data_IF_875218939213
#
_entry.id   IF_875218939213
#
_cell.length_a   1.000
_cell.length_b   1.000
_cell.length_c   1.000
_cell.angle_alpha   90.00
_cell.angle_beta   90.00
_cell.angle_gamma   90.00
#
_symmetry.space_group_name_H-M   'P 1'
#
loop_
_entity.id
_entity.type
_entity.pdbx_description
1 polymer ?
#
# COMPACT_ATOMS: atom_id res chain seq x y z
N UNK A 1 -14.04 2.49 -13.97
CA UNK A 1 -12.90 1.78 -13.06
C UNK A 1 -13.42 2.18 -11.68
N UNK A 2 -13.12 1.55 -10.83
CA UNK A 2 -13.38 1.20 -9.48
C UNK A 2 -12.25 1.69 -8.70
N UNK A 3 -11.73 2.57 -7.77
CA UNK A 3 -10.75 3.06 -6.84
C UNK A 3 -10.86 3.22 -5.51
N UNK A 4 -10.79 2.04 -4.87
CA UNK A 4 -10.92 1.92 -3.41
C UNK A 4 -9.86 2.30 -2.58
N UNK A 5 -10.00 3.60 -1.62
CA UNK A 5 -9.22 3.63 -0.87
C UNK A 5 -9.19 3.71 0.96
N UNK A 6 -8.03 2.49 1.38
CA UNK A 6 -8.35 2.87 2.73
C UNK A 6 -7.81 3.84 3.56
N UNK A 7 -8.06 4.58 4.56
CA UNK A 7 -7.52 5.43 5.19
C UNK A 7 -7.70 4.95 7.10
N UNK A 8 -6.56 5.42 7.54
CA UNK A 8 -7.02 5.08 8.78
C UNK A 8 -5.50 5.26 10.04
N UNK A 9 -5.94 5.05 11.30
CA UNK A 9 -4.38 5.24 11.83
C UNK A 9 -3.93 3.97 11.88
N UNK A 10 -2.15 4.31 12.08
CA UNK A 10 -1.49 3.26 12.19
C UNK A 10 -1.44 1.94 12.96
N UNK A 11 -1.26 1.23 12.43
CA UNK A 11 -1.85 -0.23 13.43
C UNK A 11 -3.36 -0.33 13.29
N UNK A 12 -4.42 0.22 12.94
CA UNK A 12 -5.86 -0.38 12.77
C UNK A 12 -6.19 -1.45 12.40
N UNK A 13 -5.64 -1.92 10.82
CA UNK A 13 -5.67 -3.04 10.57
C UNK A 13 -6.10 -3.58 9.17
N UNK A 14 -5.36 -1.85 8.60
CA UNK A 14 -5.50 -1.59 6.94
C UNK A 14 -4.90 -2.70 6.14
N UNK A 15 -3.55 -3.36 6.67
CA UNK A 15 -3.06 -4.20 5.70
C UNK A 15 -3.62 -5.56 6.19
N UNK A 16 -3.85 -5.78 7.11
CA UNK A 16 -4.54 -7.30 7.95
C UNK A 16 -6.00 -7.21 6.78
N UNK A 17 -6.34 -6.26 6.89
CA UNK A 17 -7.85 -6.12 6.08
C UNK A 17 -7.71 -6.41 4.13
N UNK A 18 -6.70 -6.13 4.01
CA UNK A 18 -6.19 -6.13 2.63
C UNK A 18 -5.77 -8.03 2.62
N UNK A 19 -4.87 -8.39 3.56
CA UNK A 19 -4.46 -9.75 3.45
C UNK A 19 -6.18 -10.32 3.75
N UNK A 20 -6.64 -10.32 4.44
CA UNK A 20 -7.96 -10.72 4.69
C UNK A 20 -9.07 -10.72 3.13
N UNK A 21 -9.13 -9.91 2.48
CA UNK A 21 -9.63 -9.77 1.17
C UNK A 21 -8.48 -10.64 -0.11
N UNK A 22 -7.20 -10.55 -0.04
CA UNK A 22 -6.44 -11.21 -1.08
C UNK A 22 -6.72 -13.06 -0.69
N UNK A 23 -7.12 -13.02 0.15
CA UNK A 23 -7.29 -14.83 1.19
C UNK A 23 -8.36 -15.05 0.50
N UNK A 24 -9.40 -14.77 0.16
CA UNK A 24 -10.79 -14.60 -0.12
C UNK A 24 -11.15 -14.43 -1.40
N UNK A 25 -10.93 -12.89 -1.94
CA UNK A 25 -11.14 -13.01 -3.87
C UNK A 25 -11.05 -13.98 -4.39
N UNK A 26 -11.45 -14.28 -5.64
CA UNK A 26 -11.14 -14.88 -6.74
C UNK A 26 -10.49 -14.14 -7.92
N UNK A 27 -10.80 -12.75 -7.99
CA UNK A 27 -9.70 -12.07 -8.94
C UNK A 27 -8.26 -12.41 -8.69
N UNK A 28 -7.90 -11.87 -10.25
CA UNK A 28 -6.47 -11.96 -10.49
C UNK A 28 -5.86 -10.45 -10.10
N UNK A 29 -5.43 -10.66 -9.20
CA UNK A 29 -4.91 -9.48 -8.36
C UNK A 29 -2.93 -8.98 -8.33
N UNK A 30 -2.75 -8.31 -8.60
CA UNK A 30 -1.05 -7.91 -8.99
C UNK A 30 -1.55 -6.32 -7.66
N UNK A 31 0.33 -6.31 -7.62
CA UNK A 31 0.64 -5.08 -7.04
C UNK A 31 1.20 -5.20 -5.64
N UNK A 32 1.17 -4.81 -4.30
CA UNK A 32 1.98 -5.33 -3.33
C UNK A 32 1.36 -4.78 -2.29
N UNK A 33 2.24 -5.22 -1.11
CA UNK A 33 2.01 -5.02 0.57
C UNK A 33 3.13 -4.55 1.19
N UNK A 34 3.43 -4.01 2.06
CA UNK A 34 4.35 -4.11 3.22
C UNK A 34 3.71 -4.86 5.06
N UNK A 35 4.94 -5.20 5.07
CA UNK A 35 5.10 -5.88 6.21
C UNK A 35 6.19 -5.09 7.02
N UNK A 36 6.03 -5.58 8.73
CA UNK A 36 7.47 -4.61 9.53
C UNK A 36 8.53 -5.88 9.44
N UNK A 37 9.73 -5.67 9.35
CA UNK A 37 10.74 -5.86 9.54
C UNK A 37 10.99 -6.17 11.32
N UNK A 38 11.25 -7.09 11.77
CA UNK A 38 11.32 -7.53 13.24
C UNK A 38 12.52 -8.24 13.45
N UNK A 39 13.22 -7.46 14.55
CA UNK A 39 14.40 -8.23 15.34
C UNK A 39 13.81 -9.44 16.07
N UNK A 40 15.07 -10.25 16.58
CA UNK A 40 14.70 -11.35 17.48
C UNK A 40 13.89 -10.68 18.79
N UNK A 41 13.67 -9.61 19.38
CA UNK A 41 12.95 -9.16 20.28
C UNK A 41 11.68 -8.76 19.84
N UNK A 42 11.20 -8.83 19.17
CA UNK A 42 10.01 -8.15 18.44
C UNK A 42 10.23 -6.55 17.90
N UNK A 43 11.52 -6.05 18.23
CA UNK A 43 11.34 -4.46 18.35
C UNK A 43 11.25 -4.48 16.26
N UNK A 44 10.78 -3.60 15.88
CA UNK A 44 10.84 -3.41 14.74
C UNK A 44 11.77 -2.60 13.69
N UNK A 45 12.75 -3.04 12.74
CA UNK A 45 14.02 -2.42 12.04
C UNK A 45 13.77 -1.94 11.02
N UNK A 46 12.27 -2.74 10.16
CA UNK A 46 12.32 -1.98 9.11
C UNK A 46 10.89 -2.38 8.48
N UNK A 47 10.86 -2.10 7.43
CA UNK A 47 10.12 -2.74 6.40
C UNK A 47 10.53 -3.17 5.07
N UNK A 48 9.46 -4.25 4.81
CA UNK A 48 9.47 -5.18 3.69
C UNK A 48 8.34 -4.86 2.58
N UNK A 49 8.56 -4.89 1.53
CA UNK A 49 7.49 -4.84 0.74
C UNK A 49 7.54 -6.19 -0.30
N UNK A 50 6.25 -6.89 -0.71
CA UNK A 50 5.83 -8.00 -1.05
C UNK A 50 5.49 -8.00 -2.77
N UNK A 51 5.47 -8.34 -3.39
CA UNK A 51 4.84 -8.72 -4.59
C UNK A 51 3.84 -9.57 -4.67
N UNK A 52 2.56 -9.10 -5.15
CA UNK A 52 1.17 -10.09 -4.57
C UNK A 52 1.74 -11.23 -5.67
N UNK A 53 2.05 -11.50 -7.11
CA UNK A 53 1.85 -11.93 -8.20
C UNK A 53 3.13 -12.75 -7.89
N UNK A 54 4.05 -11.61 -8.18
CA UNK A 54 5.04 -12.74 -7.96
C UNK A 54 6.04 -13.77 -6.44
N UNK A 55 5.36 -12.76 -5.72
CA UNK A 55 6.10 -13.40 -4.46
C UNK A 55 7.37 -12.55 -3.76
N UNK A 56 7.85 -11.90 -4.49
CA UNK A 56 9.05 -11.02 -4.55
C UNK A 56 9.47 -10.28 -3.79
N UNK A 57 9.73 -10.34 -2.67
CA UNK A 57 10.36 -9.51 -1.04
C UNK A 57 11.42 -8.90 -1.48
N UNK A 58 11.64 -7.64 -1.47
CA UNK A 58 12.49 -6.32 -0.99
C UNK A 58 12.58 -5.62 -0.01
N UNK A 59 13.10 -4.57 0.32
CA UNK A 59 13.25 -3.67 1.31
C UNK A 59 12.62 -2.26 1.10
N UNK A 60 11.67 -1.97 2.00
CA UNK A 60 11.18 -0.40 1.72
C UNK A 60 11.80 0.34 2.44
N UNK A 61 11.87 0.18 3.47
CA UNK A 61 12.57 0.97 4.81
C UNK A 61 13.72 0.07 5.70
N UNK A 62 14.89 0.70 6.03
CA UNK A 62 15.10 0.03 7.24
C UNK A 62 16.25 0.61 8.16
N UNK A 63 16.62 0.35 9.25
CA UNK A 63 17.31 1.36 10.38
C UNK A 63 18.80 1.20 9.67
N UNK A 64 19.18 0.55 8.64
CA UNK A 64 20.73 0.22 8.32
C UNK A 64 21.00 0.03 6.86
N UNK A 65 20.00 0.70 6.14
CA UNK A 65 19.91 1.10 4.87
C UNK A 65 20.88 2.35 4.81
N UNK A 66 21.84 2.31 4.00
CA UNK A 66 22.83 3.98 3.57
C UNK A 66 21.58 5.28 2.95
N UNK A 67 21.16 5.70 3.01
CA UNK A 67 19.98 6.29 2.23
C UNK A 67 19.92 8.04 3.24
N UNK A 68 19.75 9.14 2.25
CA UNK A 68 19.27 10.60 2.94
C UNK A 68 17.98 10.19 2.69
N UNK A 69 17.19 9.93 2.19
CA UNK A 69 15.61 9.66 2.47
C UNK A 69 15.59 9.07 3.97
N UNK A 70 14.86 9.85 4.81
CA UNK A 70 14.48 9.28 6.18
C UNK A 70 13.37 9.46 6.44
N UNK A 71 12.50 8.81 7.11
CA UNK A 71 11.17 8.77 8.25
C UNK A 71 11.79 8.04 9.44
N UNK A 72 11.56 9.26 10.39
CA UNK A 72 11.30 9.08 11.85
C UNK A 72 13.13 8.63 11.72
N UNK A 73 13.57 6.98 12.30
CA UNK A 73 14.80 6.32 12.28
C UNK A 73 15.33 5.66 11.33
N UNK A 74 13.93 5.50 10.16
CA UNK A 74 14.07 4.38 9.07
C UNK A 74 14.90 5.14 7.86
N UNK A 75 15.31 4.94 7.19
CA UNK A 75 16.49 5.07 6.10
C UNK A 75 15.17 4.16 4.72
N UNK A 76 15.17 4.75 3.74
CA UNK A 76 14.33 4.89 2.83
C UNK A 76 14.99 3.52 1.69
N UNK A 77 15.29 2.67 1.51
CA UNK A 77 15.75 1.82 0.34
C UNK A 77 14.92 2.19 -1.19
N UNK A 78 14.82 2.98 -1.86
CA UNK A 78 13.96 3.84 -2.86
C UNK A 78 13.97 2.46 -4.14
N UNK A 79 15.30 2.23 -4.37
CA UNK A 79 15.70 0.88 -5.35
C UNK A 79 15.76 -0.60 -5.07
N UNK A 80 15.54 -1.13 -3.57
CA UNK A 80 14.77 -1.98 -3.39
C UNK A 80 13.09 -2.04 -3.13
N UNK A 81 12.66 -0.74 -2.97
CA UNK A 81 11.08 -0.68 -3.60
C UNK A 81 10.96 -0.53 -4.99
N UNK A 82 11.15 0.20 -5.40
CA UNK A 82 10.79 0.52 -7.17
C UNK A 82 11.23 -0.67 -7.97
N UNK A 83 12.17 -2.15 -7.22
CA UNK A 83 12.34 -3.15 -8.16
C UNK A 83 11.58 -4.05 -7.71
N UNK A 84 10.58 -3.85 -6.88
CA UNK A 84 8.98 -5.05 -6.51
C UNK A 84 8.28 -4.18 -6.87
N UNK A 85 7.74 -2.61 -6.07
CA UNK A 85 6.60 -2.19 -6.24
C UNK A 85 6.15 -1.57 -8.08
N UNK A 86 6.92 -1.39 -9.01
CA UNK A 86 6.74 -0.96 -10.26
C UNK A 86 6.07 -2.15 -11.31
N UNK A 87 6.99 -3.46 -11.06
CA UNK A 87 6.69 -4.59 -11.68
C UNK A 87 5.16 -5.36 -11.67
N UNK A 88 4.93 -4.97 -10.53
CA UNK A 88 3.90 -5.38 -9.53
C UNK A 88 2.60 -4.71 -9.69
N UNK A 89 2.50 -3.32 -10.26
CA UNK A 89 1.34 -2.57 -10.28
C UNK A 89 0.96 -2.88 -12.29
N UNK A 90 0.61 -3.97 -12.65
CA UNK A 90 0.83 -4.28 -13.47
C UNK A 90 -1.44 -3.45 -14.00
N UNK A 91 -1.70 -2.62 -15.16
CA UNK A 91 -2.74 -2.12 -15.28
C UNK A 91 -3.83 -3.43 -15.95
N UNK A 92 -3.68 -4.45 -16.64
CA UNK A 92 -4.00 -5.57 -17.02
C UNK A 92 -5.11 -6.45 -16.25
N UNK A 93 -4.01 -6.41 -14.56
CA UNK A 93 -4.70 -7.49 -14.06
C UNK A 93 -6.18 -7.27 -13.75
N UNK A 94 -6.87 -8.01 -12.70
CA UNK A 94 -8.31 -7.78 -12.50
C UNK A 94 -8.92 -6.22 -11.53
N UNK A 95 -7.82 -6.97 -10.61
CA UNK A 95 -7.02 -5.46 -9.72
C UNK A 95 -5.91 -5.48 -9.08
N UNK A 96 -5.68 -3.99 -8.65
CA UNK A 96 -4.37 -3.81 -8.84
C UNK A 96 -4.28 -2.99 -7.33
N UNK A 97 -3.49 -4.08 -6.28
CA UNK A 97 -3.53 -3.29 -4.92
C UNK A 97 -2.34 -2.70 -4.26
N UNK A 98 -2.16 -1.62 -3.88
CA UNK A 98 -1.34 -0.91 -3.19
C UNK A 98 -1.77 -1.05 -1.37
N UNK A 99 -0.82 -1.32 -0.60
CA UNK A 99 -0.39 -1.10 0.73
C UNK A 99 1.07 -0.84 1.27
N UNK A 100 1.38 0.76 1.31
CA UNK A 100 0.70 1.62 1.42
C UNK A 100 0.84 2.63 1.01
N UNK A 101 0.16 4.05 0.28
CA UNK A 101 0.33 5.24 0.03
C UNK A 101 0.40 6.17 1.28
N UNK A 102 2.20 6.11 1.32
CA UNK A 102 2.62 6.83 2.56
C UNK A 102 4.11 7.42 2.37
N UNK A 103 4.71 8.25 3.33
CA UNK A 103 5.82 9.21 3.30
C UNK A 103 6.87 8.45 2.35
N UNK A 104 7.04 6.97 2.98
CA UNK A 104 8.39 6.54 2.23
C UNK A 104 8.24 6.13 1.00
N UNK A 105 7.04 5.74 0.63
CA UNK A 105 6.99 5.09 -1.30
C UNK A 105 6.79 6.46 -1.58
N UNK A 106 5.86 7.46 -1.54
CA UNK A 106 6.14 8.60 -2.16
C UNK A 106 7.69 9.42 -2.53
N UNK A 107 8.91 8.85 -1.58
CA UNK A 107 10.02 9.34 -2.39
C UNK A 107 10.37 9.29 -3.58
N UNK A 108 9.36 7.33 -4.11
CA UNK A 108 9.22 7.55 -5.77
C UNK A 108 8.92 8.37 -6.43
N UNK A 109 9.27 8.81 -7.13
CA UNK A 109 8.60 9.65 -8.33
C UNK A 109 7.92 8.73 -9.55
N UNK A 110 8.67 7.64 -9.97
CA UNK A 110 8.26 6.37 -10.23
C UNK A 110 6.85 5.93 -10.32
N UNK A 111 6.97 5.61 -8.77
CA UNK A 111 5.67 5.63 -8.28
C UNK A 111 4.38 6.30 -8.21
N UNK A 112 4.93 7.70 -7.78
CA UNK A 112 3.40 8.64 -8.32
C UNK A 112 2.72 8.65 -9.14
N UNK A 113 4.30 8.29 -10.36
CA UNK A 113 3.65 8.22 -11.94
C UNK A 113 2.86 6.94 -12.17
N UNK A 114 3.05 5.88 -11.67
CA UNK A 114 2.78 4.59 -11.47
C UNK A 114 1.41 4.55 -11.04
N UNK A 115 1.39 4.94 -10.26
CA UNK A 115 -0.07 4.89 -9.18
C UNK A 115 -1.17 5.80 -10.01
N UNK A 116 -0.62 6.79 -10.38
CA UNK A 116 -1.51 7.88 -11.26
C UNK A 116 -2.14 7.28 -12.32
N UNK A 117 -1.65 6.41 -13.08
CA UNK A 117 -1.71 5.68 -14.29
C UNK A 117 -2.45 4.43 -13.85
N UNK A 118 -2.01 3.72 -12.89
CA UNK A 118 -3.29 2.68 -12.26
C UNK A 118 -4.50 3.26 -12.02
N UNK A 119 -4.83 4.70 -11.15
CA UNK A 119 -6.17 4.89 -10.86
C UNK A 119 -7.07 6.04 -12.10
N UNK A 120 -6.43 6.09 -12.72
CA UNK A 120 -6.84 6.21 -14.38
C UNK A 120 -6.87 5.04 -15.60
N UNK A 121 -6.17 3.95 -15.17
CA UNK A 121 -6.28 2.84 -16.47
C UNK A 121 -6.86 1.29 -15.67
N UNK A 122 -7.13 1.09 -14.45
CA UNK A 122 -7.07 0.14 -13.93
C UNK A 122 -8.42 -0.22 -12.54
N UNK A 123 -8.99 -1.20 -12.14
CA UNK A 123 -9.08 -0.96 -11.16
C UNK A 123 -8.19 -0.89 -9.64
N UNK A 124 -8.26 -0.38 -8.30
CA UNK A 124 -7.72 -0.33 -7.90
C UNK A 124 -8.02 -0.34 -6.10
N UNK A 125 -7.23 -1.12 -5.39
CA UNK A 125 -7.56 -1.24 -3.81
C UNK A 125 -6.67 -0.90 -3.32
N UNK A 126 -6.08 0.26 -2.91
CA UNK A 126 -5.16 0.76 -2.07
C UNK A 126 -5.62 0.84 -0.59
N UNK A 127 -4.18 1.09 0.29
CA UNK A 127 -4.50 1.90 1.20
C UNK A 127 -3.69 3.19 1.44
N UNK A 128 -4.13 3.91 2.39
CA UNK A 128 -3.55 5.52 2.37
C UNK A 128 -3.17 5.70 4.03
N UNK A 129 -1.98 6.36 4.20
CA UNK A 129 -1.63 7.27 5.61
C UNK A 129 -2.93 8.41 5.86
N UNK A 130 -3.19 7.76 7.19
CA UNK A 130 -4.17 8.94 7.67
C UNK A 130 -3.90 10.71 8.18
N UNK A 131 -2.56 10.44 8.57
CA UNK A 131 -1.87 12.05 8.62
C UNK A 131 -0.42 11.68 8.04
N UNK A 132 0.57 12.40 7.36
CA UNK A 132 1.40 12.64 7.03
C UNK A 132 1.55 12.49 5.50
N UNK A 133 2.74 12.02 4.95
CA UNK A 133 2.91 12.23 3.69
C UNK A 133 2.59 13.25 2.49
N UNK A 134 2.44 14.86 3.33
CA UNK A 134 2.32 16.19 2.87
C UNK A 134 1.24 16.17 1.71
N UNK A 135 1.43 16.96 0.90
CA UNK A 135 0.64 17.54 0.25
C UNK A 135 -0.03 16.49 -0.77
N UNK A 136 0.34 15.89 -1.48
CA UNK A 136 0.26 15.03 -2.25
C UNK A 136 -0.23 14.10 -1.48
N UNK A 137 -0.65 13.45 -0.43
CA UNK A 137 -1.27 12.68 0.28
C UNK A 137 -2.74 13.27 0.45
N UNK A 138 -2.72 14.85 0.84
CA UNK A 138 -3.67 15.46 0.85
C UNK A 138 -4.85 15.32 -0.34
N UNK A 139 -4.02 15.76 -1.21
CA UNK A 139 -4.33 16.00 -2.54
C UNK A 139 -5.09 14.19 -3.09
N UNK A 140 -4.58 13.10 -3.62
CA UNK A 140 -4.99 12.24 -3.37
C UNK A 140 -6.15 11.64 -2.66
N UNK A 141 -6.81 12.25 -1.86
CA UNK A 141 -7.89 12.22 -0.96
C UNK A 141 -8.42 12.97 -1.23
N UNK A 142 -8.80 13.59 -2.12
CA UNK A 142 -9.73 14.56 -2.65
C UNK A 142 -9.55 14.49 -4.30
N UNK A 143 -8.77 13.22 -4.89
CA UNK A 143 -9.67 13.19 -6.15
C UNK A 143 -10.73 12.54 -5.93
N UNK A 144 -11.16 13.17 -6.96
CA UNK A 144 -13.00 13.20 -7.86
C UNK A 144 -13.48 11.49 -8.11
N UNK A 145 -12.18 10.36 -8.52
CA UNK A 145 -12.12 9.22 -8.80
C UNK A 145 -11.76 7.98 -7.77
N UNK A 146 -11.85 8.72 -6.57
CA UNK A 146 -11.30 7.84 -6.00
C UNK A 146 -12.36 7.11 -4.78
N UNK A 147 -12.96 6.21 -4.18
CA UNK A 147 -13.74 6.50 -2.81
C UNK A 147 -12.74 6.31 -1.97
N UNK A 148 -12.80 7.52 -0.53
CA UNK A 148 -12.24 6.86 0.22
C UNK A 148 -12.53 6.58 1.20
N UNK A 149 -12.60 5.60 2.20
CA UNK A 149 -12.87 4.47 3.44
C UNK A 149 -12.36 4.56 4.46
N UNK A 150 -12.58 5.27 5.66
CA UNK A 150 -12.04 5.31 6.64
C UNK A 150 -12.20 3.97 7.56
N UNK A 151 -11.21 3.15 8.21
CA UNK A 151 -10.82 1.83 8.69
C UNK A 151 -10.93 2.75 9.84
N UNK A 152 -11.42 1.96 11.13
CA UNK A 152 -11.64 1.87 12.44
C UNK A 152 -11.64 0.62 13.23
N UNK A 153 -10.96 0.64 14.19
CA UNK A 153 -11.43 -0.67 15.05
C UNK A 153 -12.65 -1.86 14.70
N UNK A 154 -13.55 -0.39 15.07
CA UNK A 154 -15.27 -1.14 14.88
C UNK A 154 -15.68 -1.12 13.51
N UNK A 155 -15.32 -1.09 12.42
CA UNK A 155 -15.58 -0.75 11.46
C UNK A 155 -14.76 -2.25 10.37
N UNK A 156 -13.94 -1.98 11.14
CA UNK A 156 -13.04 -2.83 10.31
C UNK A 156 -13.28 -4.46 9.35
N UNK A 157 -14.16 -4.89 10.01
CA UNK A 157 -14.82 -6.40 9.69
C UNK A 157 -15.72 -6.10 8.44
N UNK A 158 -16.44 -5.21 9.00
CA UNK A 158 -17.85 -5.02 8.05
C UNK A 158 -17.36 -4.31 6.57
N UNK A 159 -16.13 -3.48 7.10
CA UNK A 159 -15.47 -3.01 5.38
C UNK A 159 -15.31 -3.81 4.77
N UNK A 160 -13.80 -5.20 5.45
CA UNK A 160 -13.88 -6.27 4.79
C UNK A 160 -14.53 -7.18 3.88
N UNK A 161 -15.56 -7.35 5.05
CA UNK A 161 -17.17 -7.81 4.19
C UNK A 161 -17.83 -7.25 3.12
N UNK A 162 -18.02 -6.12 2.88
CA UNK A 162 -18.50 -5.02 1.98
C UNK A 162 -17.46 -5.20 0.73
N UNK A 163 -16.32 -4.96 1.06
CA UNK A 163 -14.86 -4.92 -0.02
C UNK A 163 -15.23 -6.18 -0.71
N UNK A 164 -14.93 -7.34 -0.26
CA UNK A 164 -15.03 -8.77 -1.12
C UNK A 164 -16.94 -8.95 -1.51
N UNK A 165 -17.80 -8.47 -1.56
CA UNK A 165 -18.49 -8.06 -2.43
C UNK A 165 -18.98 -7.56 -3.46
N UNK A 166 -18.48 -6.42 -3.18
CA UNK A 166 -18.08 -5.31 -4.38
C UNK A 166 -16.90 -5.57 -5.50
N UNK A 167 -16.61 -5.95 -4.92
CA UNK A 167 -14.32 -5.94 -5.82
C UNK A 167 -14.25 -7.36 -5.38
N UNK A 168 -14.72 -8.36 -5.01
CA UNK A 168 -13.89 -9.93 -4.37
C UNK A 168 -13.97 -10.53 -5.60
#
# INVERSE_FOLDING_TARGET
MMNIILTGFPRVGKTTTIMKFLEKTKRECSGFYTEEIKNKQGRREGFKIIGISTGKVGTLAHINVESFRKVGKYFVDLEGFEAVALPEMDTEAELVIIDEIGKMELYSSKFKFQLLHNLNNANVLATITKKGGGNYVELMKKRANIELIELTKKNRDQVGSELLKRIG
#
